data_IF_996775667029
#
_entry.id   IF_996775667029
#
_cell.length_a   1.000
_cell.length_b   1.000
_cell.length_c   1.000
_cell.angle_alpha   90.00
_cell.angle_beta   90.00
_cell.angle_gamma   90.00
#
_symmetry.space_group_name_H-M   'P 1'
#
loop_
_entity.id
_entity.type
_entity.pdbx_description
1 polymer ?
#
# COMPACT_ATOMS: atom_id res chain seq x y z
N UNK A 1 15.82 6.35 -12.42
CA UNK A 1 15.15 5.41 -11.78
C UNK A 1 13.77 6.01 -10.70
N UNK A 2 13.18 6.35 -11.01
CA UNK A 2 11.65 6.89 -10.44
C UNK A 2 10.99 6.23 -9.40
N UNK A 3 11.01 6.81 -8.27
CA UNK A 3 10.24 6.16 -7.21
C UNK A 3 8.92 6.70 -7.12
N UNK A 4 7.69 5.46 -6.84
CA UNK A 4 6.78 5.04 -6.86
C UNK A 4 5.81 4.74 -5.62
N UNK A 5 4.75 5.70 -5.25
CA UNK A 5 4.28 5.09 -4.16
C UNK A 5 3.12 4.60 -4.81
N UNK A 6 3.18 3.27 -4.07
CA UNK A 6 1.96 2.08 -5.15
C UNK A 6 1.42 1.13 -4.18
N UNK A 7 0.31 0.52 -4.35
CA UNK A 7 -0.11 -0.58 -3.45
C UNK A 7 0.53 -1.62 -3.81
N UNK A 8 1.27 -2.71 -3.22
CA UNK A 8 0.90 -4.02 -2.97
C UNK A 8 -0.13 -4.63 -2.41
N UNK A 9 -0.67 -5.87 -3.15
CA UNK A 9 -1.64 -6.62 -2.64
C UNK A 9 -1.30 -7.62 -2.01
N UNK A 10 -1.99 -7.88 -1.14
CA UNK A 10 -2.18 -8.75 -0.05
C UNK A 10 -3.10 -9.36 0.49
N UNK A 11 -3.10 -10.60 1.42
CA UNK A 11 -4.47 -11.01 1.44
C UNK A 11 -4.77 -12.09 0.62
N UNK A 12 -5.80 -12.93 0.77
CA UNK A 12 -6.28 -13.94 0.35
C UNK A 12 -7.89 -13.68 -0.98
N UNK A 13 -7.76 -15.05 -1.94
CA UNK A 13 -8.80 -14.36 -3.44
C UNK A 13 -9.75 -14.32 -2.52
N UNK A 14 -10.75 -13.13 -3.07
CA UNK A 14 -12.02 -12.48 -3.23
C UNK A 14 -11.82 -11.81 -1.34
N UNK A 15 -10.50 -12.01 -1.03
CA UNK A 15 -10.26 -10.94 0.46
C UNK A 15 -9.28 -10.01 0.26
N UNK A 16 -9.64 -9.29 -0.61
CA UNK A 16 -7.83 -7.80 -0.76
C UNK A 16 -7.48 -7.43 0.91
N UNK A 17 -6.51 -6.98 0.87
CA UNK A 17 -5.92 -5.85 1.18
C UNK A 17 -4.87 -5.71 0.36
N UNK A 18 -4.34 -4.58 0.98
CA UNK A 18 -3.31 -3.39 -0.12
C UNK A 18 -2.42 -2.98 0.96
N UNK A 19 -1.20 -2.87 1.29
CA UNK A 19 0.00 -2.39 1.94
C UNK A 19 0.19 -0.77 0.85
N UNK A 20 0.47 0.05 1.15
CA UNK A 20 0.83 1.63 0.78
C UNK A 20 2.12 1.68 0.95
N UNK A 21 3.45 1.33 -0.38
CA UNK A 21 4.57 1.10 -0.07
C UNK A 21 5.06 2.51 -1.09
N UNK A 22 6.76 2.97 -0.72
CA UNK A 22 7.45 3.30 -1.78
C UNK A 22 8.47 2.42 -1.98
N UNK A 23 8.19 2.16 -3.32
CA UNK A 23 9.22 1.09 -4.62
C UNK A 23 9.63 1.67 -5.67
N UNK A 24 10.95 1.48 -5.99
CA UNK A 24 11.31 1.70 -7.73
C UNK A 24 10.42 1.19 -8.75
N UNK A 25 10.07 1.95 -9.61
CA UNK A 25 8.95 1.50 -10.98
C UNK A 25 9.26 0.22 -11.21
N UNK A 26 10.52 -0.65 -11.52
CA UNK A 26 10.55 -1.55 -11.84
C UNK A 26 10.49 -2.47 -11.04
N UNK A 27 10.58 -2.25 -9.87
CA UNK A 27 10.54 -3.34 -8.48
C UNK A 27 9.43 -4.14 -8.77
N UNK A 28 9.12 -5.53 -8.60
CA UNK A 28 7.67 -6.25 -8.75
C UNK A 28 6.90 -5.96 -8.04
N UNK A 29 5.30 -6.12 -8.04
CA UNK A 29 4.16 -5.31 -7.55
C UNK A 29 4.26 -5.76 -5.97
N UNK A 30 4.76 -6.95 -5.73
CA UNK A 30 4.69 -7.24 -3.81
C UNK A 30 6.28 -7.91 -3.84
N UNK A 31 7.31 -7.08 -4.61
CA UNK A 31 8.30 -8.24 -4.17
C UNK A 31 9.14 -6.47 -2.95
N UNK A 32 10.59 -6.42 -3.20
CA UNK A 32 11.53 -6.26 -2.37
C UNK A 32 10.55 -4.15 -3.15
N UNK A 33 10.00 -3.63 -1.40
CA UNK A 33 10.18 -2.27 -1.30
C UNK A 33 11.22 -1.04 -0.41
N UNK A 34 11.05 -0.24 -0.77
CA UNK A 34 11.96 0.36 0.37
C UNK A 34 11.31 0.96 1.75
N UNK A 35 10.56 1.33 1.88
CA UNK A 35 9.12 1.77 3.17
C UNK A 35 7.94 1.39 2.82
N UNK A 36 7.12 1.10 4.13
CA UNK A 36 5.90 0.57 3.86
C UNK A 36 5.34 1.91 4.84
N UNK A 37 4.40 2.93 4.35
CA UNK A 37 3.97 3.87 4.98
C UNK A 37 2.36 4.18 5.30
N UNK A 38 1.75 2.78 4.67
CA UNK A 38 0.53 2.88 5.10
C UNK A 38 -0.20 1.53 4.39
N UNK A 39 -1.36 1.60 4.51
CA UNK A 39 -2.20 0.20 4.07
C UNK A 39 -3.65 0.71 3.77
N UNK A 40 -4.46 -0.20 3.00
CA UNK A 40 -5.66 0.21 2.48
C UNK A 40 -6.58 -1.09 2.38
N UNK A 41 -7.31 -1.08 3.08
CA UNK A 41 -8.46 -2.44 3.53
C UNK A 41 -10.09 -1.73 2.78
N UNK A 42 -10.41 -2.14 1.17
CA UNK A 42 -11.07 -1.78 0.46
C UNK A 42 -12.57 -3.13 1.47
N UNK A 43 -12.37 -3.69 2.13
CA UNK A 43 -13.93 -4.78 2.83
C UNK A 43 -14.47 -3.65 4.06
N UNK A 44 -13.54 -2.70 3.89
CA UNK A 44 -13.98 -2.02 5.55
C UNK A 44 -15.27 -1.15 5.19
N UNK A 45 -16.13 -0.67 5.81
CA UNK A 45 -17.01 0.29 5.52
C UNK A 45 -16.44 1.93 5.03
N UNK A 46 -17.27 2.40 4.30
CA UNK A 46 -16.95 3.79 3.85
C UNK A 46 -16.39 4.58 5.25
N UNK A 47 -16.87 4.40 5.94
CA UNK A 47 -16.94 5.21 7.32
C UNK A 47 -16.18 5.25 8.33
N UNK A 48 -15.73 3.37 7.68
CA UNK A 48 -14.42 3.18 8.76
C UNK A 48 -12.99 3.39 8.30
N UNK A 49 -12.37 2.65 9.28
CA UNK A 49 -10.45 3.38 9.29
C UNK A 49 -10.24 2.35 8.23
N UNK A 50 -10.70 2.62 6.33
CA UNK A 50 -10.25 1.92 5.17
C UNK A 50 -9.30 2.34 5.18
N UNK A 51 -8.23 3.58 5.20
CA UNK A 51 -6.90 4.25 4.65
C UNK A 51 -6.40 4.23 5.98
N UNK A 52 -4.72 4.00 6.39
CA UNK A 52 -4.29 4.30 6.86
C UNK A 52 -3.21 5.27 6.21
N UNK A 53 -2.58 6.12 6.62
CA UNK A 53 -1.05 6.65 5.90
C UNK A 53 -0.86 7.40 6.77
N UNK A 54 1.15 6.96 7.30
CA UNK A 54 1.60 7.99 7.76
C UNK A 54 1.82 9.15 7.39
N UNK A 55 1.50 10.35 7.59
CA UNK A 55 1.29 11.54 6.91
C UNK A 55 3.11 12.29 6.59
N UNK A 56 3.39 11.85 7.95
CA UNK A 56 5.10 12.45 7.86
C UNK A 56 5.96 11.72 7.22
N UNK A 57 5.41 10.61 6.38
CA UNK A 57 6.87 9.96 5.96
C UNK A 57 6.48 10.10 3.98
N UNK A 58 5.01 11.00 4.05
CA UNK A 58 5.21 11.54 2.97
C UNK A 58 5.17 12.97 2.21
N UNK A 59 5.53 13.47 3.12
CA UNK A 59 6.09 14.83 2.57
C UNK A 59 7.13 15.01 2.25
#
# INVERSE_FOLDING_TARGET
MPLKIRLARAGSKKRPYYHVVIADARSPRDGRFIESIGSWNPLLPKDGERVKVDADRVK
#
